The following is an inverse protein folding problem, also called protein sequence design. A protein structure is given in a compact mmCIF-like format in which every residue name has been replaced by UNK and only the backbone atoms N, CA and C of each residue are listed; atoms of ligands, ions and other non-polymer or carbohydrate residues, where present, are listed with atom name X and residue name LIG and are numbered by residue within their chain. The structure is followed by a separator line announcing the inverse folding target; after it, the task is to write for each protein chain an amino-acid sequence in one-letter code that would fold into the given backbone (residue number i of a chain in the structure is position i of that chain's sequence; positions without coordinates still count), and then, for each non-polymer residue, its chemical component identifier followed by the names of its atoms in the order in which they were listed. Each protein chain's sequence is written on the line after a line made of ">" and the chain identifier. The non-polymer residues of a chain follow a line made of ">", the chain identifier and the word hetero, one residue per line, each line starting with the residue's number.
data_IF_779066745059
#
_entry.id   IF_779066745059
#
_cell.length_a   1.000
_cell.length_b   1.000
_cell.length_c   1.000
_cell.angle_alpha   90.00
_cell.angle_beta   90.00
_cell.angle_gamma   90.00
#
_symmetry.space_group_name_H-M   'P 1'
#
loop_
_entity.id
_entity.type
_entity.pdbx_description
1 polymer ?
#
# COMPACT_ATOMS: atom_id res chain seq x y z
N UNK A 1 10.45 9.29 -5.89
CA UNK A 1 9.93 8.46 -6.97
C UNK A 1 8.31 8.00 -6.77
N UNK A 2 7.51 8.38 -7.74
CA UNK A 2 6.13 8.03 -7.60
C UNK A 2 5.87 6.20 -7.35
N UNK A 3 5.06 5.39 -6.67
CA UNK A 3 4.60 4.30 -6.42
C UNK A 3 3.93 3.56 -8.00
N UNK A 4 3.57 4.47 -8.77
CA UNK A 4 2.95 4.09 -10.18
C UNK A 4 4.17 3.91 -11.31
N UNK A 5 5.60 4.55 -10.74
CA UNK A 5 6.74 4.32 -11.49
C UNK A 5 7.92 3.19 -10.72
N UNK A 6 7.42 2.71 -9.43
CA UNK A 6 8.04 1.59 -9.03
C UNK A 6 7.54 0.49 -9.33
N UNK A 7 8.53 -0.09 -10.09
CA UNK A 7 8.67 -1.09 -10.94
C UNK A 7 8.00 -2.67 -9.88
N UNK A 8 6.82 -2.98 -9.34
CA UNK A 8 6.41 -3.64 -8.27
C UNK A 8 5.90 -5.19 -8.83
N UNK A 9 5.73 -5.29 -9.84
CA UNK A 9 5.88 -6.43 -10.75
C UNK A 9 6.61 -7.36 -10.80
N UNK A 10 6.53 -8.54 -10.45
CA UNK A 10 7.46 -9.88 -10.00
C UNK A 10 8.27 -9.78 -8.80
N UNK A 11 7.95 -8.43 -7.84
CA UNK A 11 8.24 -8.57 -6.85
C UNK A 11 7.35 -9.27 -5.61
N UNK A 12 8.04 -8.85 -4.17
CA UNK A 12 7.04 -9.62 -2.96
C UNK A 12 7.47 -8.22 -2.00
N UNK A 13 6.26 -8.46 -1.24
CA UNK A 13 6.18 -7.70 -0.06
C UNK A 13 7.03 -8.89 0.91
N UNK A 14 8.31 -8.57 1.68
CA UNK A 14 8.55 -9.20 2.33
C UNK A 14 7.89 -9.08 4.18
N UNK A 15 7.28 -8.07 4.84
CA UNK A 15 7.01 -7.58 5.68
C UNK A 15 6.70 -6.47 5.75
N UNK A 16 4.95 -6.44 6.47
CA UNK A 16 4.71 -5.10 6.93
C UNK A 16 4.59 -4.59 8.54
N UNK A 17 4.93 -3.53 9.01
CA UNK A 17 5.30 -3.11 10.15
C UNK A 17 4.23 -1.90 9.85
N UNK A 18 3.22 -1.69 11.07
CA UNK A 18 1.98 -1.00 11.25
C UNK A 18 2.88 0.07 12.32
N UNK A 19 2.86 1.23 12.71
CA UNK A 19 2.51 1.56 13.78
C UNK A 19 1.47 2.68 14.18
N UNK A 20 0.98 3.75 14.77
CA UNK A 20 0.03 4.71 14.96
C UNK A 20 -0.16 5.33 13.89
N UNK A 21 0.73 6.00 13.28
CA UNK A 21 0.62 7.34 12.27
C UNK A 21 1.17 6.82 10.62
N UNK A 22 2.12 5.73 10.96
CA UNK A 22 2.91 4.86 9.65
C UNK A 22 2.59 3.64 9.40
N UNK A 23 2.64 3.21 7.82
CA UNK A 23 2.94 1.84 7.57
C UNK A 23 4.29 1.32 6.75
N UNK A 24 4.97 0.57 7.10
CA UNK A 24 6.31 0.63 6.63
C UNK A 24 6.11 -0.98 5.65
N UNK A 25 6.14 -1.51 4.29
CA UNK A 25 6.25 -2.19 3.88
C UNK A 25 7.90 -2.60 3.67
N UNK A 26 8.52 -3.22 3.66
CA UNK A 26 10.00 -4.03 2.85
C UNK A 26 9.35 -4.39 1.88
N UNK A 27 9.54 -4.43 0.67
CA UNK A 27 9.61 -5.01 -0.38
C UNK A 27 11.58 -5.59 -1.06
N UNK A 28 10.91 -6.51 -1.58
CA UNK A 28 12.08 -6.84 -2.90
C UNK A 28 11.52 -6.87 -4.20
N UNK A 29 11.94 -6.73 -5.06
CA UNK A 29 12.13 -6.63 -6.32
C UNK A 29 12.72 -7.82 -7.60
N UNK A 30 12.05 -7.78 -8.46
CA UNK A 30 12.89 -9.24 -9.79
C UNK A 30 14.09 -9.52 -9.60
N UNK A 31 14.98 -8.05 -9.19
CA UNK A 31 16.09 -8.60 -9.00
C UNK A 31 16.77 -8.70 -7.58
N UNK A 32 15.80 -8.90 -6.64
CA UNK A 32 16.47 -9.09 -5.28
C UNK A 32 17.11 -8.38 -4.60
N UNK A 33 16.60 -6.81 -5.14
CA UNK A 33 16.95 -5.91 -4.12
C UNK A 33 15.94 -5.45 -3.34
N UNK A 34 15.91 -4.80 -2.01
CA UNK A 34 15.32 -4.39 -0.94
C UNK A 34 15.00 -3.14 -1.28
N UNK A 35 13.81 -2.94 -1.06
CA UNK A 35 13.07 -1.77 -0.61
C UNK A 35 12.07 -1.35 0.33
N UNK A 36 12.38 -0.26 0.77
CA UNK A 36 11.09 0.31 1.51
C UNK A 36 10.68 1.29 1.62
N UNK A 37 9.00 0.90 1.86
CA UNK A 37 8.35 1.86 1.46
C UNK A 37 7.48 2.75 2.92
N UNK A 38 7.23 3.69 2.98
CA UNK A 38 6.14 4.14 4.09
C UNK A 38 5.51 5.15 3.79
N UNK A 39 4.26 4.56 4.16
CA UNK A 39 3.18 5.15 4.11
C UNK A 39 2.93 6.13 4.87
N UNK A 40 2.61 7.57 5.20
CA UNK A 40 2.39 8.15 6.67
C UNK A 40 0.91 8.77 6.57
N UNK A 41 0.74 8.79 7.59
CA UNK A 41 -1.02 9.47 7.98
C UNK A 41 -2.00 8.15 7.57
N UNK A 42 -1.79 7.00 8.12
CA UNK A 42 -2.64 6.07 7.31
C UNK A 42 -3.87 5.58 8.38
N UNK A 43 -4.60 5.51 7.73
CA UNK A 43 -6.20 5.35 8.45
C UNK A 43 -6.96 4.02 9.03
N UNK A 44 -6.48 3.29 7.55
CA UNK A 44 -6.68 2.15 7.65
C UNK A 44 -5.60 1.18 7.01
N UNK A 45 -5.65 -0.45 6.86
CA UNK A 45 -5.14 -1.49 6.47
C UNK A 45 -5.61 -2.40 6.44
N UNK A 46 -5.70 -3.10 5.35
CA UNK A 46 -6.81 -4.34 5.10
C UNK A 46 -5.48 -5.06 4.51
N UNK A 47 -5.57 -6.62 5.58
CA UNK A 47 -4.07 -7.57 4.28
C UNK A 47 -4.42 -8.75 4.15
N UNK A 48 -4.35 -9.58 3.43
CA UNK A 48 -4.84 -10.88 3.33
C UNK A 48 -3.49 -11.75 2.76
N UNK A 49 -2.39 -12.50 4.14
CA UNK A 49 -1.53 -13.32 3.74
C UNK A 49 -0.57 -12.67 2.54
N UNK A 50 -0.32 -11.43 2.85
CA UNK A 50 0.50 -10.71 1.38
C UNK A 50 1.96 -10.74 1.25
N UNK A 51 2.54 -11.11 2.44
CA UNK A 51 4.05 -11.58 2.56
C UNK A 51 4.22 -12.82 1.76
N UNK A 52 5.15 -12.37 1.01
CA UNK A 52 5.99 -13.64 0.35
C UNK A 52 5.15 -13.87 -1.02
N UNK A 53 4.23 -13.47 -1.00
CA UNK A 53 3.33 -13.35 -2.29
C UNK A 53 3.88 -12.70 -3.68
N UNK A 54 3.85 -12.91 -4.69
CA UNK A 54 4.49 -12.36 -5.80
C UNK A 54 3.30 -11.73 -6.45
N UNK A 55 3.93 -10.93 -6.58
CA UNK A 55 3.04 -8.89 -6.72
C UNK A 55 2.65 -9.15 -8.43
N UNK A 56 1.54 -8.44 -8.95
CA UNK A 56 0.97 -8.12 -10.46
C UNK A 56 1.15 -6.55 -10.55
N UNK A 57 0.74 -5.96 -9.47
CA UNK A 57 0.45 -4.58 -9.84
C UNK A 57 0.14 -3.90 -8.61
N UNK A 58 0.36 -2.62 -8.82
CA UNK A 58 -0.67 -1.47 -7.73
C UNK A 58 -1.62 -0.37 -8.51
N UNK A 59 -2.54 -0.35 -7.57
CA UNK A 59 -3.44 0.59 -7.86
C UNK A 59 -3.66 1.68 -7.20
N UNK A 60 -3.90 2.82 -7.23
CA UNK A 60 -4.13 4.11 -6.27
C UNK A 60 -5.44 4.66 -6.60
N UNK A 61 -6.68 4.82 -6.11
CA UNK A 61 -8.05 4.82 -6.04
C UNK A 61 -8.01 6.00 -5.45
N UNK A 62 -8.47 6.84 -5.69
CA UNK A 62 -9.75 8.76 -5.24
C UNK A 62 -10.40 8.18 -4.55
N UNK A 63 -11.07 7.14 -4.81
CA UNK A 63 -12.30 6.47 -4.17
C UNK A 63 -12.23 4.73 -4.30
N UNK A 64 -12.59 4.54 -3.15
CA UNK A 64 -12.31 2.99 -3.18
C UNK A 64 -13.98 2.29 -2.37
N UNK A 65 -14.45 0.86 -2.50
CA UNK A 65 -15.31 0.44 -1.55
C UNK A 65 -14.70 0.18 -0.06
N UNK A 66 -13.45 0.20 -0.31
CA UNK A 66 -12.92 -0.41 1.31
C UNK A 66 -12.70 1.85 1.83
N UNK A 67 -12.18 2.51 1.05
CA UNK A 67 -12.09 3.78 1.38
C UNK A 67 -12.94 4.34 2.21
N UNK A 68 -14.50 4.76 1.57
CA UNK A 68 -15.43 5.00 1.96
C UNK A 68 -16.08 4.97 3.45
N UNK A 69 -16.14 3.29 4.04
CA UNK A 69 -16.07 3.11 5.60
C UNK A 69 -15.38 3.57 5.99
N UNK A 70 -14.09 3.68 5.49
CA UNK A 70 -12.89 4.44 6.60
C UNK A 70 -13.05 5.63 6.89
N UNK A 71 -13.58 6.32 5.72
CA UNK A 71 -13.91 7.91 6.10
C UNK A 71 -14.71 7.95 7.30
N UNK A 72 -15.81 7.15 7.01
CA UNK A 72 -17.00 7.33 7.94
C UNK A 72 -16.64 7.30 9.69
N UNK A 73 -15.59 6.60 9.66
CA UNK A 73 -14.78 6.19 11.07
C UNK A 73 -14.11 7.51 11.56
N UNK A 74 -13.67 8.86 10.63
CA UNK A 74 -12.96 9.83 10.51
C UNK A 74 -13.41 11.10 10.22
N UNK A 75 -14.50 11.38 10.82
CA UNK A 75 -15.66 13.05 9.80
C UNK A 75 -14.47 13.72 10.33
N UNK A 76 -13.91 14.15 11.00
CA UNK A 76 -13.29 15.32 10.86
C UNK A 76 -11.94 15.13 9.77
N UNK A 77 -11.53 14.23 8.99
CA UNK A 77 -10.64 14.28 8.24
C UNK A 77 -11.08 14.59 6.81
N UNK A 78 -10.49 15.51 5.93
CA UNK A 78 -11.28 15.41 4.36
C UNK A 78 -10.75 14.80 3.58
N UNK A 79 -11.53 14.23 2.88
CA UNK A 79 -11.19 12.61 2.45
C UNK A 79 -10.49 13.06 0.91
N UNK A 80 -10.22 14.06 0.43
CA UNK A 80 -9.49 14.55 -0.69
C UNK A 80 -8.18 14.40 -0.31
N UNK A 81 -7.90 14.50 0.94
CA UNK A 81 -6.24 14.41 1.42
C UNK A 81 -5.72 12.75 1.14
N UNK A 82 -6.63 11.47 0.89
CA UNK A 82 -6.20 10.31 0.88
C UNK A 82 -6.42 9.74 0.04
N UNK A 83 -6.10 8.26 -0.02
CA UNK A 83 -6.04 7.50 -1.57
C UNK A 83 -6.18 5.97 -0.74
N UNK A 84 -6.83 5.53 -1.71
CA UNK A 84 -6.66 3.83 -1.53
C UNK A 84 -5.12 3.48 -2.56
N UNK A 85 -4.36 2.59 -1.33
CA UNK A 85 -3.36 1.88 -2.36
C UNK A 85 -3.83 0.55 -2.48
N UNK A 86 -4.06 0.19 -3.66
CA UNK A 86 -4.40 -1.66 -3.66
C UNK A 86 -3.47 -2.50 -4.38
N UNK A 87 -2.75 -3.26 -3.73
CA UNK A 87 -1.47 -4.18 -3.69
C UNK A 87 -2.06 -5.43 -4.45
N UNK A 88 -2.20 -5.87 -5.57
CA UNK A 88 -2.68 -7.05 -6.10
C UNK A 88 -1.54 -8.18 -6.33
N UNK A 89 -1.92 -9.67 -5.61
CA UNK A 89 -1.21 -10.52 -6.25
C UNK A 89 -1.25 -11.14 -7.68
N UNK A 90 0.09 -11.58 -8.28
CA UNK A 90 -0.27 -12.71 -9.70
C UNK A 90 -1.13 -13.45 -9.75
N UNK A 91 -1.83 -13.81 -8.62
CA UNK A 91 -2.80 -14.92 -8.73
C UNK A 91 -4.08 -14.48 -8.47
N UNK A 92 -4.72 -13.20 -8.13
CA UNK A 92 -5.77 -13.14 -7.97
C UNK A 92 -5.96 -11.79 -8.32
N UNK A 93 -7.23 -11.71 -8.48
CA UNK A 93 -8.11 -10.66 -8.89
C UNK A 93 -8.74 -9.22 -7.81
N UNK A 94 -8.00 -10.37 -6.72
CA UNK A 94 -9.00 -9.23 -5.48
C UNK A 94 -7.10 -8.58 -5.02
N UNK A 95 -7.29 -7.19 -4.41
CA UNK A 95 -6.33 -6.44 -3.91
C UNK A 95 -5.91 -7.71 -2.43
N UNK A 96 -4.81 -7.75 -2.29
CA UNK A 96 -4.16 -8.82 -1.14
C UNK A 96 -3.90 -7.98 -0.01
N UNK A 97 -3.32 -6.86 -0.60
CA UNK A 97 -3.37 -5.86 0.73
C UNK A 97 -4.00 -3.89 0.22
N UNK A 98 -4.68 -3.55 0.76
CA UNK A 98 -5.46 -2.04 0.32
C UNK A 98 -5.34 -1.47 2.02
N UNK A 99 -4.63 -0.05 1.60
CA UNK A 99 -3.84 0.88 2.65
C UNK A 99 -4.98 2.04 2.36
N UNK A 100 -5.39 2.44 3.48
CA UNK A 100 -6.30 3.97 2.88
C UNK A 100 -5.25 5.44 3.65
N UNK A 101 -4.26 5.86 3.25
CA UNK A 101 -3.28 7.06 3.39
C UNK A 101 -3.63 8.42 2.70
N UNK A 102 -2.41 9.55 3.39
CA UNK A 102 -2.17 10.41 1.99
C UNK A 102 -1.23 10.23 1.04
N UNK A 103 -1.41 10.91 0.21
CA UNK A 103 0.02 10.89 -0.96
C UNK A 103 1.42 11.40 -0.17
N UNK A 104 1.43 11.11 1.06
CA UNK A 104 2.59 11.83 1.57
C UNK A 104 3.43 10.11 1.90
N UNK A 105 4.00 9.09 0.95
CA UNK A 105 4.76 8.33 1.13
C UNK A 105 6.30 8.68 0.28
N UNK A 106 7.32 7.72 1.10
CA UNK A 106 8.86 7.42 0.66
C UNK A 106 9.12 6.11 0.02
N UNK A 107 9.81 6.15 -0.95
CA UNK A 107 10.46 5.31 -1.66
C UNK A 107 12.07 4.36 -1.32
N UNK A 108 12.53 4.21 -0.10
CA UNK A 108 13.77 4.00 -0.24
C UNK A 108 14.85 2.78 -0.38
N UNK A 109 15.74 2.53 -0.94
CA UNK A 109 16.66 1.55 -1.50
C UNK A 109 17.32 1.11 -0.20
N UNK A 110 17.24 -0.20 0.16
CA UNK A 110 18.27 -0.48 1.60
C UNK A 110 19.26 -1.29 1.20
#
# INVERSE_FOLDING_TARGET
>A
MLLNDFHISDGKILKIESNVLDLKLTFKDWKGKKWLIIFNEVLSIQAMSIEDEDLSHVQIFESDVFKKPTMEYFPDEREDRFQSYNFYGAWSENALLKIVATNEYAIIEL
#
